data_IF_815013825697
#
_entry.id   IF_815013825697
#
_cell.length_a   1.000
_cell.length_b   1.000
_cell.length_c   1.000
_cell.angle_alpha   90.00
_cell.angle_beta   90.00
_cell.angle_gamma   90.00
#
_symmetry.space_group_name_H-M   'P 1'
#
loop_
_entity.id
_entity.type
_entity.pdbx_description
1 polymer ?
#
# COMPACT_ATOMS: atom_id res chain seq x y z
N UNK A 1 -36.82 57.58 23.21
CA UNK A 1 -37.20 57.09 24.20
C UNK A 1 -37.07 55.50 24.82
N UNK A 2 -35.84 55.30 25.21
CA UNK A 2 -35.88 55.52 26.74
C UNK A 2 -36.62 54.55 27.36
N UNK A 3 -36.04 53.81 28.37
CA UNK A 3 -34.76 53.54 29.04
C UNK A 3 -34.48 51.77 29.29
N UNK A 4 -32.94 51.59 28.89
CA UNK A 4 -31.96 51.07 30.37
C UNK A 4 -32.39 50.85 31.26
N UNK A 5 -31.56 49.64 32.31
CA UNK A 5 -30.08 48.95 31.91
C UNK A 5 -31.12 48.24 33.06
N UNK A 6 -29.68 46.73 33.69
CA UNK A 6 -28.59 46.87 34.18
C UNK A 6 -27.79 45.62 34.18
N UNK A 7 -26.48 46.00 33.40
CA UNK A 7 -25.37 46.15 33.67
C UNK A 7 -24.81 46.04 34.94
N UNK A 8 -23.75 45.18 35.03
CA UNK A 8 -23.12 45.37 35.86
C UNK A 8 -22.22 44.06 36.93
N UNK A 9 -21.31 43.44 36.59
CA UNK A 9 -19.30 43.94 36.34
C UNK A 9 -18.54 42.77 36.34
N UNK A 10 -17.37 42.91 35.50
CA UNK A 10 -16.64 43.44 35.30
C UNK A 10 -15.42 42.81 35.72
N UNK A 11 -14.02 42.08 35.47
CA UNK A 11 -12.52 42.17 35.31
C UNK A 11 -12.09 41.74 36.49
N UNK A 12 -10.99 41.31 37.00
CA UNK A 12 -9.87 40.81 35.94
C UNK A 12 -8.57 40.22 36.39
N UNK A 13 -8.13 39.70 35.52
CA UNK A 13 -6.57 39.19 35.46
C UNK A 13 -6.30 39.06 37.07
N UNK A 14 -4.90 38.01 37.06
CA UNK A 14 -3.86 37.69 36.25
C UNK A 14 -3.16 36.72 36.88
N UNK A 15 -2.18 35.60 35.65
CA UNK A 15 -0.96 35.24 35.99
C UNK A 15 -0.65 34.07 37.32
N UNK A 16 -0.60 33.06 36.79
CA UNK A 16 -0.08 31.90 37.65
C UNK A 16 0.85 30.64 36.67
N UNK A 17 1.76 30.90 36.03
CA UNK A 17 2.87 30.05 35.66
C UNK A 17 2.78 28.85 36.33
N UNK A 18 2.51 27.58 35.72
CA UNK A 18 3.34 26.25 35.69
C UNK A 18 3.43 25.40 34.68
N UNK A 19 4.66 25.44 34.25
CA UNK A 19 5.59 24.58 33.44
C UNK A 19 4.97 23.16 33.76
N UNK A 20 4.22 22.71 32.67
CA UNK A 20 4.15 20.95 33.50
C UNK A 20 4.65 20.39 32.10
N UNK A 21 5.27 19.50 31.33
CA UNK A 21 6.18 18.34 30.49
C UNK A 21 5.00 18.09 29.61
N UNK A 22 4.76 17.95 28.57
CA UNK A 22 3.76 17.50 27.84
C UNK A 22 4.36 15.92 26.47
N UNK A 23 4.73 15.32 27.33
CA UNK A 23 4.66 13.55 26.89
C UNK A 23 3.47 12.84 27.84
N UNK A 24 2.53 12.78 27.78
CA UNK A 24 1.73 11.94 28.16
C UNK A 24 -0.32 11.85 27.90
N UNK A 25 -0.45 13.01 26.73
CA UNK A 25 -1.56 12.81 26.43
C UNK A 25 -2.23 12.43 25.85
N UNK A 26 -1.61 11.03 24.54
CA UNK A 26 -2.28 10.59 23.92
C UNK A 26 -2.87 9.20 24.26
N UNK A 27 -2.93 8.78 25.49
CA UNK A 27 -3.11 7.23 26.27
C UNK A 27 -4.23 7.81 27.18
N UNK A 28 -5.30 8.15 26.88
CA UNK A 28 -6.58 7.35 27.75
C UNK A 28 -8.05 7.84 26.69
N UNK A 29 -8.24 7.08 25.79
CA UNK A 29 -9.15 7.22 25.32
C UNK A 29 -9.60 6.48 23.78
N UNK A 30 -9.26 4.73 25.12
CA UNK A 30 -9.78 3.53 23.81
C UNK A 30 -9.64 3.00 24.86
N UNK A 31 -10.67 3.01 25.81
CA UNK A 31 -10.94 1.87 26.68
C UNK A 31 -12.12 1.84 26.91
N UNK A 32 -13.46 0.58 26.76
CA UNK A 32 -14.63 0.28 27.17
C UNK A 32 -15.59 0.91 25.85
N UNK A 33 -16.13 0.50 25.16
CA UNK A 33 -17.53 0.00 24.60
C UNK A 33 -17.15 -1.58 23.98
N UNK A 34 -16.70 -2.29 24.82
CA UNK A 34 -18.11 -3.95 24.47
C UNK A 34 -18.14 -4.18 23.01
N UNK A 35 -17.64 -5.57 23.07
CA UNK A 35 -18.17 -6.71 22.35
C UNK A 35 -19.23 -6.76 21.43
N UNK A 36 -18.11 -6.79 19.80
CA UNK A 36 -18.85 -7.18 19.20
C UNK A 36 -17.21 -7.58 18.23
N UNK A 37 -16.08 -7.40 18.61
CA UNK A 37 -15.02 -8.61 17.67
C UNK A 37 -15.78 -8.97 16.21
N UNK A 38 -15.94 -9.10 15.51
CA UNK A 38 -16.48 -10.36 14.26
C UNK A 38 -15.33 -11.38 14.42
N UNK A 39 -16.14 -12.25 14.96
CA UNK A 39 -15.15 -13.90 15.36
C UNK A 39 -15.95 -14.61 13.92
N UNK A 40 -15.95 -13.84 12.95
CA UNK A 40 -16.84 -13.97 11.49
C UNK A 40 -15.69 -14.57 10.74
N UNK A 41 -14.55 -14.36 10.34
CA UNK A 41 -13.37 -15.06 9.36
C UNK A 41 -12.91 -16.65 9.59
N UNK A 42 -12.78 -16.55 10.83
CA UNK A 42 -11.74 -18.06 11.09
C UNK A 42 -13.08 -19.03 11.41
N UNK A 43 -14.17 -18.72 11.55
CA UNK A 43 -15.24 -20.17 11.95
C UNK A 43 -16.01 -20.37 10.48
N UNK A 44 -15.97 -19.51 9.71
CA UNK A 44 -16.45 -20.08 8.36
C UNK A 44 -15.82 -20.57 7.17
N UNK A 45 -14.29 -20.93 7.93
CA UNK A 45 -13.33 -21.33 7.04
C UNK A 45 -13.23 -22.94 7.64
N UNK A 46 -13.98 -23.16 8.73
CA UNK A 46 -14.13 -24.34 9.67
C UNK A 46 -14.95 -25.29 8.53
N UNK A 47 -15.74 -24.57 7.87
CA UNK A 47 -16.47 -25.55 6.63
C UNK A 47 -15.54 -26.03 5.62
N UNK A 48 -14.24 -26.35 5.32
CA UNK A 48 -14.15 -27.03 4.88
C UNK A 48 -11.90 -27.33 4.77
N UNK A 49 -11.94 -27.78 5.96
CA UNK A 49 -10.32 -28.78 5.68
C UNK A 49 -10.90 -29.55 4.37
N UNK A 50 -11.49 -29.32 3.63
CA UNK A 50 -11.59 -29.80 2.12
C UNK A 50 -10.85 -30.27 1.59
N UNK A 51 -9.84 -31.30 1.96
CA UNK A 51 -8.79 -31.64 1.45
C UNK A 51 -7.68 -32.65 2.00
N UNK A 52 -7.73 -32.65 3.59
CA UNK A 52 -6.66 -33.69 3.78
C UNK A 52 -7.45 -34.74 4.52
N UNK A 53 -6.40 -35.81 4.08
CA UNK A 53 -6.49 -37.18 4.32
C UNK A 53 -7.02 -36.99 6.05
N UNK A 54 -7.26 -38.53 6.87
CA UNK A 54 -7.66 -39.21 7.99
C UNK A 54 -6.45 -39.06 8.81
N UNK A 55 -5.05 -39.65 8.22
CA UNK A 55 -3.72 -39.37 8.44
C UNK A 55 -2.88 -38.11 8.32
N UNK A 56 -3.34 -36.76 7.95
CA UNK A 56 -2.88 -35.56 7.71
C UNK A 56 -3.87 -34.77 9.13
N UNK A 57 -4.38 -35.36 9.72
CA UNK A 57 -5.63 -34.85 10.60
C UNK A 57 -5.01 -35.18 12.36
N UNK A 58 -4.84 -36.40 12.07
CA UNK A 58 -4.19 -37.12 13.35
C UNK A 58 -2.71 -37.09 13.58
N UNK A 59 -1.89 -36.64 12.35
CA UNK A 59 -0.40 -36.26 12.61
C UNK A 59 -0.10 -34.97 13.38
N UNK A 60 -1.67 -34.13 12.76
CA UNK A 60 -1.74 -32.55 13.10
C UNK A 60 -1.99 -32.13 14.43
N UNK A 61 -2.98 -33.35 14.78
CA UNK A 61 -3.45 -32.99 16.19
C UNK A 61 -2.62 -33.65 17.14
N UNK A 62 -2.12 -35.14 16.75
CA UNK A 62 -0.82 -35.45 17.62
C UNK A 62 0.05 -34.65 17.78
N UNK A 63 0.60 -34.21 17.00
CA UNK A 63 2.01 -33.17 17.16
C UNK A 63 1.34 -31.69 17.86
N UNK A 64 0.49 -31.40 17.18
CA UNK A 64 0.23 -30.21 18.04
C UNK A 64 -0.40 -30.24 19.69
N UNK A 65 -0.72 -31.42 20.34
CA UNK A 65 -1.05 -32.17 21.73
C UNK A 65 0.26 -32.04 22.53
N UNK A 66 0.92 -32.41 21.57
CA UNK A 66 2.80 -32.87 22.05
C UNK A 66 3.79 -31.42 22.25
N UNK A 67 2.84 -30.21 21.63
CA UNK A 67 3.79 -29.10 21.72
C UNK A 67 5.01 -29.11 20.52
N UNK A 68 5.43 -30.12 19.36
CA UNK A 68 6.54 -30.01 19.09
C UNK A 68 6.30 -29.11 17.91
N UNK A 69 7.86 -28.09 18.56
CA UNK A 69 8.44 -26.50 17.63
C UNK A 69 8.07 -27.23 16.20
N UNK A 70 7.29 -26.12 15.22
CA UNK A 70 7.05 -27.00 13.86
C UNK A 70 8.81 -26.95 13.25
N UNK A 71 9.72 -26.12 13.42
CA UNK A 71 11.47 -26.34 13.00
C UNK A 71 11.99 -27.71 13.03
N UNK A 72 11.77 -28.35 14.27
CA UNK A 72 12.12 -29.39 14.36
C UNK A 72 11.40 -30.82 13.51
N UNK A 73 10.23 -30.60 13.40
CA UNK A 73 9.30 -31.50 12.32
C UNK A 73 10.10 -31.58 10.65
N UNK A 74 10.16 -30.12 10.47
CA UNK A 74 11.22 -29.53 9.10
C UNK A 74 12.08 -30.08 9.10
N UNK A 75 12.77 -29.93 10.04
CA UNK A 75 14.19 -30.84 9.91
C UNK A 75 14.25 -32.06 9.01
N UNK A 76 13.00 -32.57 9.76
CA UNK A 76 13.26 -34.13 9.68
C UNK A 76 12.38 -34.91 8.58
N UNK A 77 11.67 -33.92 8.10
CA UNK A 77 10.97 -34.26 6.45
C UNK A 77 12.08 -34.64 5.50
N UNK A 78 11.81 -35.79 5.02
CA UNK A 78 12.53 -36.23 3.94
C UNK A 78 12.98 -35.74 2.88
N UNK A 79 12.00 -34.60 2.07
CA UNK A 79 11.97 -33.52 0.84
C UNK A 79 13.05 -33.19 1.34
N UNK A 80 13.40 -32.68 2.58
CA UNK A 80 14.43 -31.36 3.53
C UNK A 80 15.58 -32.00 2.65
N UNK A 81 15.45 -33.26 3.73
CA UNK A 81 16.83 -34.15 4.12
C UNK A 81 17.74 -34.36 2.46
N UNK A 82 16.42 -34.63 1.98
CA UNK A 82 17.03 -35.22 0.38
C UNK A 82 17.52 -33.91 -0.66
N UNK A 83 16.78 -32.80 -0.27
CA UNK A 83 17.06 -31.68 -1.51
C UNK A 83 16.14 -31.48 -2.29
N UNK A 84 14.58 -31.93 -2.32
CA UNK A 84 13.66 -32.26 -3.10
C UNK A 84 13.08 -31.01 -3.33
N UNK A 85 12.08 -30.90 -4.19
CA UNK A 85 11.18 -30.02 -4.86
C UNK A 85 9.97 -29.82 -3.61
N UNK A 86 9.52 -28.75 -3.42
CA UNK A 86 8.62 -28.21 -2.24
C UNK A 86 7.29 -28.60 -2.25
N UNK A 87 7.23 -27.85 -4.10
CA UNK A 87 5.96 -27.31 -4.59
C UNK A 87 4.82 -28.41 -4.28
N UNK A 88 3.89 -28.52 -3.97
CA UNK A 88 2.75 -30.17 -4.64
C UNK A 88 3.26 -31.15 -3.46
N UNK A 89 4.48 -30.65 -2.71
CA UNK A 89 4.93 -32.46 -2.09
C UNK A 89 4.10 -32.36 -0.42
N UNK A 90 3.75 -33.55 -0.27
CA UNK A 90 2.30 -33.99 0.34
C UNK A 90 2.85 -33.69 2.02
N UNK A 91 4.13 -34.10 2.17
CA UNK A 91 4.97 -34.17 3.21
C UNK A 91 4.92 -32.67 4.15
N UNK A 92 5.60 -32.07 3.05
CA UNK A 92 5.55 -30.79 3.11
C UNK A 92 4.21 -29.40 3.29
N UNK A 93 3.62 -29.84 2.33
CA UNK A 93 1.99 -29.35 2.77
C UNK A 93 1.32 -29.94 4.05
N UNK A 94 1.78 -31.12 4.62
CA UNK A 94 0.92 -31.97 5.57
C UNK A 94 1.88 -31.12 6.96
N UNK A 95 3.30 -30.55 6.87
CA UNK A 95 3.93 -29.61 7.84
C UNK A 95 3.48 -28.23 7.70
N UNK A 96 3.15 -27.73 6.82
CA UNK A 96 2.36 -26.10 5.89
C UNK A 96 1.02 -26.64 7.44
N UNK A 97 0.47 -27.25 7.27
CA UNK A 97 -1.18 -27.29 7.95
C UNK A 97 -0.91 -27.03 9.25
N UNK A 98 -0.06 -28.11 9.64
CA UNK A 98 0.44 -28.22 10.87
C UNK A 98 1.28 -27.06 11.60
N UNK A 99 1.95 -25.85 10.11
CA UNK A 99 2.52 -25.15 10.92
C UNK A 99 1.53 -23.91 11.84
N UNK A 100 0.22 -23.89 10.38
CA UNK A 100 -0.77 -23.04 10.74
C UNK A 100 -1.97 -23.42 12.35
N UNK A 101 -1.88 -24.56 12.20
CA UNK A 101 -2.28 -25.41 14.10
C UNK A 101 -1.79 -24.41 14.82
N UNK A 102 -0.70 -24.60 14.61
CA UNK A 102 0.47 -24.89 16.09
C UNK A 102 0.40 -23.12 16.33
N UNK A 103 0.49 -22.44 15.30
CA UNK A 103 -0.04 -20.68 15.72
C UNK A 103 -1.38 -20.51 16.34
N UNK A 104 -2.12 -21.13 15.50
CA UNK A 104 -4.22 -20.67 15.89
C UNK A 104 -3.71 -21.35 17.20
N UNK A 105 -3.30 -21.83 17.59
CA UNK A 105 -3.21 -22.57 19.32
C UNK A 105 -2.60 -21.91 20.35
N UNK A 106 -1.53 -21.21 19.55
CA UNK A 106 -0.42 -20.54 20.55
C UNK A 106 0.23 -18.81 20.39
N UNK A 107 -0.94 -18.58 19.03
CA UNK A 107 -0.55 -17.11 18.49
C UNK A 107 0.59 -17.08 17.76
N UNK A 108 0.43 -16.20 16.89
CA UNK A 108 1.68 -16.36 15.52
C UNK A 108 2.87 -15.66 15.79
N UNK A 109 2.83 -15.49 17.21
CA UNK A 109 4.05 -15.29 17.62
C UNK A 109 5.19 -16.39 17.99
N UNK A 110 4.26 -17.18 17.79
CA UNK A 110 4.92 -18.57 18.25
C UNK A 110 6.07 -19.51 17.66
N UNK A 111 5.78 -19.26 16.08
CA UNK A 111 6.38 -19.57 15.23
C UNK A 111 6.31 -18.60 14.29
N UNK A 112 7.35 -17.30 13.98
CA UNK A 112 7.06 -16.39 13.08
C UNK A 112 7.01 -16.57 11.48
N UNK A 113 7.01 -15.51 11.15
CA UNK A 113 7.03 -16.09 9.14
C UNK A 113 8.71 -15.39 9.06
N UNK A 114 9.24 -15.16 10.15
CA UNK A 114 11.05 -14.80 10.06
C UNK A 114 11.32 -15.96 9.90
N UNK A 115 10.96 -17.11 10.89
CA UNK A 115 11.57 -18.34 11.07
C UNK A 115 10.52 -19.40 10.15
N UNK A 116 9.73 -19.58 9.90
CA UNK A 116 9.59 -20.03 8.94
C UNK A 116 10.51 -20.37 7.43
N UNK A 117 10.68 -18.90 6.96
CA UNK A 117 11.40 -18.11 5.69
C UNK A 117 13.27 -18.30 6.04
N UNK A 118 13.35 -18.42 7.37
CA UNK A 118 14.48 -18.66 7.43
C UNK A 118 15.31 -20.70 7.22
N UNK A 119 13.98 -21.37 7.72
CA UNK A 119 14.31 -22.70 7.64
C UNK A 119 14.00 -23.19 5.87
N UNK A 120 13.19 -22.28 5.25
CA UNK A 120 12.89 -22.59 4.30
C UNK A 120 14.46 -21.97 3.33
N UNK A 121 15.01 -20.96 3.56
CA UNK A 121 16.85 -20.77 2.84
C UNK A 121 17.93 -21.56 2.90
N UNK A 122 17.52 -22.13 4.70
CA UNK A 122 18.98 -23.32 5.42
C UNK A 122 18.90 -24.20 4.37
N UNK A 123 17.66 -24.56 4.09
CA UNK A 123 17.50 -25.53 3.16
C UNK A 123 18.22 -26.06 1.87
N UNK A 124 19.31 -24.63 1.21
CA UNK A 124 20.25 -24.60 -0.02
C UNK A 124 19.11 -24.54 -1.45
N UNK A 125 17.95 -23.44 -0.35
CA UNK A 125 16.82 -23.64 -2.18
C UNK A 125 17.40 -22.39 -2.79
N UNK A 126 16.84 -22.06 -3.70
CA UNK A 126 17.38 -21.31 -4.73
C UNK A 126 16.21 -20.01 -4.55
N UNK A 127 16.86 -19.06 -4.78
CA UNK A 127 15.16 -17.69 -4.88
C UNK A 127 14.20 -17.98 -5.88
N UNK A 128 14.50 -18.93 -6.85
CA UNK A 128 13.54 -19.12 -8.15
C UNK A 128 12.51 -20.01 -7.64
N UNK A 129 13.56 -21.26 -6.69
CA UNK A 129 12.22 -22.55 -6.33
C UNK A 129 11.61 -21.76 -5.13
N UNK A 130 12.03 -20.84 -4.28
CA UNK A 130 11.32 -19.89 -3.06
C UNK A 130 9.84 -18.97 -3.67
N UNK A 131 10.23 -18.56 -5.06
CA UNK A 131 9.19 -18.05 -5.56
C UNK A 131 8.15 -18.87 -6.26
N UNK A 132 8.56 -19.91 -6.84
CA UNK A 132 7.50 -21.25 -7.54
C UNK A 132 6.94 -21.30 -6.17
N UNK A 133 7.56 -22.06 -5.19
CA UNK A 133 6.79 -22.68 -4.36
C UNK A 133 5.95 -21.54 -3.87
N UNK A 134 6.02 -20.35 -3.41
CA UNK A 134 4.97 -19.24 -2.97
C UNK A 134 3.82 -19.10 -3.54
N UNK A 135 4.17 -19.04 -5.07
CA UNK A 135 2.60 -18.96 -6.22
C UNK A 135 1.98 -20.57 -5.96
N UNK A 136 2.66 -21.43 -6.01
CA UNK A 136 2.07 -22.88 -5.79
C UNK A 136 1.39 -23.08 -4.96
N UNK A 137 1.73 -22.76 -3.72
CA UNK A 137 0.57 -22.74 -2.59
C UNK A 137 -0.25 -22.26 -2.49
N UNK A 138 -0.40 -20.52 -3.43
CA UNK A 138 -1.75 -19.81 -3.60
C UNK A 138 -2.91 -20.90 -3.81
N UNK A 139 -2.42 -21.72 -4.57
CA UNK A 139 -3.40 -22.83 -5.14
C UNK A 139 -4.02 -24.58 -4.46
N UNK A 140 -3.22 -24.09 -3.45
CA UNK A 140 -3.76 -25.01 -1.85
C UNK A 140 -4.62 -24.36 -1.25
N UNK A 141 -5.64 -25.30 -0.92
CA UNK A 141 -7.19 -24.95 0.32
C UNK A 141 -6.26 -23.76 1.57
N UNK A 142 -6.59 -23.03 1.98
CA UNK A 142 -6.26 -22.70 3.39
C UNK A 142 -4.68 -22.13 3.33
N UNK A 143 -4.14 -22.00 2.14
CA UNK A 143 -2.58 -21.54 2.05
C UNK A 143 -2.34 -20.34 1.36
N UNK A 144 -3.01 -20.03 1.02
CA UNK A 144 -3.49 -17.99 0.24
C UNK A 144 -2.75 -17.21 0.94
N UNK A 145 -2.98 -17.47 2.47
CA UNK A 145 -2.45 -16.05 3.21
C UNK A 145 -1.23 -16.01 3.18
N UNK A 146 -0.37 -17.72 3.90
CA UNK A 146 0.81 -17.68 4.11
C UNK A 146 1.59 -18.04 2.99
N UNK A 147 0.92 -17.97 1.86
CA UNK A 147 1.97 -17.68 0.38
C UNK A 147 1.85 -16.50 -0.18
N UNK A 148 0.63 -15.49 0.13
CA UNK A 148 0.69 -14.28 0.11
C UNK A 148 1.98 -12.99 0.50
N UNK A 149 2.16 -13.87 2.42
CA UNK A 149 3.16 -13.14 2.79
C UNK A 149 4.43 -13.27 2.63
N UNK A 150 4.33 -14.84 2.18
CA UNK A 150 5.56 -15.15 1.39
C UNK A 150 5.59 -14.91 -0.01
N UNK A 151 5.04 -14.30 -0.96
CA UNK A 151 5.65 -13.30 -1.80
C UNK A 151 6.16 -11.86 -1.33
N UNK A 152 4.66 -11.15 -0.36
CA UNK A 152 5.66 -10.22 0.15
C UNK A 152 7.26 -9.87 0.67
N UNK A 153 7.08 -10.75 2.11
CA UNK A 153 9.07 -11.16 2.37
C UNK A 153 9.91 -11.19 1.31
N UNK A 154 10.03 -11.90 0.49
CA UNK A 154 10.80 -11.88 -0.78
C UNK A 154 11.02 -10.76 -1.63
N UNK A 155 9.94 -10.07 -1.91
CA UNK A 155 10.19 -8.34 -2.41
C UNK A 155 10.55 -7.84 -1.41
N UNK A 156 11.04 -7.96 -0.44
CA UNK A 156 10.93 -6.62 0.22
C UNK A 156 12.66 -7.21 1.01
N UNK A 157 12.66 -8.60 0.76
CA UNK A 157 14.39 -8.89 1.40
C UNK A 157 15.00 -9.16 0.18
N UNK A 158 14.72 -9.04 -1.14
CA UNK A 158 15.87 -9.40 -2.46
C UNK A 158 15.28 -8.55 -3.87
N UNK A 159 16.48 -7.93 -3.86
CA UNK A 159 16.08 -7.47 -5.77
C UNK A 159 15.82 -8.41 -6.42
N UNK A 160 16.79 -9.72 -6.54
CA UNK A 160 16.86 -10.41 -7.29
C UNK A 160 15.04 -11.35 -7.28
N UNK A 161 14.32 -11.48 -6.47
CA UNK A 161 12.95 -11.65 -5.77
C UNK A 161 12.11 -11.40 -7.02
N UNK A 162 12.09 -9.85 -7.34
CA UNK A 162 11.37 -8.38 -7.88
C UNK A 162 10.84 -8.94 -8.96
N UNK A 163 12.40 -9.65 -9.97
CA UNK A 163 12.18 -9.86 -11.30
C UNK A 163 11.51 -11.10 -11.85
N UNK A 164 11.78 -12.29 -10.52
CA UNK A 164 11.17 -13.38 -10.36
C UNK A 164 9.52 -13.50 -9.94
N UNK A 165 9.27 -12.46 -9.29
CA UNK A 165 7.78 -12.27 -8.86
C UNK A 165 7.28 -12.14 -10.20
N UNK A 166 7.57 -11.15 -11.13
CA UNK A 166 6.67 -10.87 -12.16
C UNK A 166 6.59 -11.62 -13.04
N UNK A 167 7.56 -13.20 -13.07
CA UNK A 167 7.54 -13.73 -14.44
C UNK A 167 6.68 -14.41 -13.58
N UNK A 168 6.72 -15.04 -12.43
CA UNK A 168 5.78 -16.09 -11.71
C UNK A 168 4.20 -15.63 -11.68
N UNK A 169 3.85 -14.56 -11.28
CA UNK A 169 2.66 -13.78 -11.41
C UNK A 169 2.10 -14.21 -13.11
N UNK A 170 2.79 -13.21 -13.66
CA UNK A 170 2.34 -13.50 -14.83
C UNK A 170 2.08 -14.82 -15.64
N UNK A 171 3.12 -16.13 -15.41
CA UNK A 171 3.02 -17.55 -16.07
C UNK A 171 1.70 -18.13 -15.43
N UNK A 172 1.44 -17.52 -13.72
CA UNK A 172 0.07 -18.02 -13.45
C UNK A 172 -1.31 -17.26 -13.59
N UNK A 173 -1.08 -16.19 -14.72
CA UNK A 173 -1.83 -15.07 -15.08
C UNK A 173 -2.56 -14.49 -14.16
N UNK A 174 -2.40 -13.94 -12.71
CA UNK A 174 -2.72 -13.07 -12.18
C UNK A 174 -2.35 -11.70 -12.99
N UNK A 175 -3.86 -10.94 -12.70
CA UNK A 175 -4.06 -9.84 -13.13
C UNK A 175 -3.07 -8.55 -12.29
N UNK A 176 -2.99 -7.41 -12.83
CA UNK A 176 -2.25 -6.24 -12.05
C UNK A 176 -3.45 -6.12 -10.44
N UNK A 177 -4.90 -6.30 -10.88
CA UNK A 177 -5.97 -6.20 -9.72
C UNK A 177 -5.62 -7.78 -8.57
N UNK A 178 -5.29 -8.68 -9.21
CA UNK A 178 -4.84 -9.79 -8.37
C UNK A 178 -3.58 -9.24 -7.45
N UNK A 179 -2.44 -9.30 -8.27
CA UNK A 179 -1.42 -8.91 -7.51
C UNK A 179 -1.14 -7.66 -6.65
N UNK A 180 -2.08 -6.54 -6.73
CA UNK A 180 -2.77 -5.35 -6.03
C UNK A 180 -2.63 -6.00 -4.65
N UNK A 181 -4.08 -7.06 -4.64
CA UNK A 181 -4.70 -7.90 -3.56
C UNK A 181 -3.43 -8.71 -2.83
N UNK A 182 -2.84 -9.45 -3.33
CA UNK A 182 -1.56 -10.14 -2.93
C UNK A 182 -0.88 -9.20 -2.01
N UNK A 183 -0.35 -8.54 -2.48
CA UNK A 183 0.36 -7.31 -1.80
C UNK A 183 0.07 -6.39 -0.82
N UNK A 184 -1.39 -6.92 -0.43
CA UNK A 184 -2.36 -6.05 0.66
C UNK A 184 -2.27 -4.62 0.48
N UNK A 185 -2.00 -4.13 -0.87
CA UNK A 185 -1.90 -2.39 -0.98
C UNK A 185 -3.63 -1.77 -0.79
N UNK A 186 -4.53 -2.38 -0.32
CA UNK A 186 -5.76 -1.87 -0.20
C UNK A 186 -5.31 -0.80 0.94
N UNK A 187 -4.79 -1.34 1.97
CA UNK A 187 -4.99 -0.91 3.63
C UNK A 187 -3.72 0.40 4.32
N UNK A 188 -2.47 0.26 2.97
CA UNK A 188 -0.62 0.49 3.37
C UNK A 188 -0.96 1.79 3.18
N UNK A 189 0.45 2.41 3.50
CA UNK A 189 0.56 3.44 2.54
C UNK A 189 1.03 3.42 1.70
N UNK A 190 0.97 4.27 0.29
CA UNK A 190 1.76 3.81 -0.67
C UNK A 190 2.96 4.77 -0.98
N UNK A 191 2.84 6.00 -0.12
CA UNK A 191 3.92 6.70 -0.16
C UNK A 191 5.46 6.10 0.27
N UNK A 192 6.60 5.82 -0.62
CA UNK A 192 7.76 5.14 -0.69
C UNK A 192 7.54 3.61 -0.27
N UNK A 193 6.42 2.96 -0.39
CA UNK A 193 6.58 1.52 -0.20
C UNK A 193 6.47 1.03 -1.33
N UNK A 194 7.94 -0.16 -0.89
CA UNK A 194 8.42 -1.13 -2.04
C UNK A 194 7.34 -1.83 -2.31
N UNK A 195 6.55 -2.16 -1.95
CA UNK A 195 5.70 -3.11 -2.81
C UNK A 195 4.89 -2.34 -3.64
N UNK A 196 4.41 -1.40 -3.35
CA UNK A 196 3.72 -0.60 -4.43
C UNK A 196 4.53 0.23 -5.23
N UNK A 197 6.06 0.17 -5.26
CA UNK A 197 6.78 0.04 -6.25
C UNK A 197 6.89 -0.88 -7.34
N UNK A 198 6.75 -2.04 -6.54
CA UNK A 198 7.13 -3.62 -7.56
C UNK A 198 5.15 -3.97 -7.88
N UNK A 199 4.55 -3.07 -7.83
CA UNK A 199 3.00 -3.47 -8.91
C UNK A 199 3.10 -2.44 -9.40
N UNK A 200 3.19 -1.49 -8.99
CA UNK A 200 3.73 -0.56 -10.62
C UNK A 200 4.73 -1.19 -11.87
N UNK A 201 5.59 -1.96 -11.45
CA UNK A 201 6.88 -2.45 -11.95
C UNK A 201 5.90 -3.68 -12.70
N UNK A 202 5.06 -4.67 -12.15
CA UNK A 202 4.78 -5.70 -12.46
C UNK A 202 3.57 -5.05 -13.79
N UNK A 203 2.55 -4.14 -13.42
CA UNK A 203 1.87 -3.44 -14.57
C UNK A 203 2.58 -2.98 -15.72
N UNK A 204 3.79 -2.65 -15.71
CA UNK A 204 4.54 -2.62 -16.79
C UNK A 204 5.23 -3.82 -17.67
N UNK A 205 5.93 -4.94 -16.44
CA UNK A 205 5.56 -5.91 -17.53
C UNK A 205 4.82 -6.69 -17.64
N UNK A 206 3.52 -6.60 -17.36
CA UNK A 206 2.22 -7.42 -17.57
C UNK A 206 1.91 -6.58 -19.08
N UNK A 207 1.97 -5.67 -19.23
CA UNK A 207 1.68 -5.03 -20.62
C UNK A 207 2.39 -5.09 -21.67
N UNK A 208 3.88 -5.16 -21.56
CA UNK A 208 5.20 -5.62 -22.40
C UNK A 208 4.69 -7.05 -23.27
N UNK A 209 4.16 -7.96 -22.22
CA UNK A 209 3.81 -9.64 -22.57
C UNK A 209 2.48 -9.68 -22.26
N UNK A 210 1.75 -9.33 -22.85
CA UNK A 210 -0.03 -9.31 -23.15
C UNK A 210 -0.55 -8.65 -24.16
N UNK A 211 0.13 -8.18 -24.82
CA UNK A 211 -0.18 -7.48 -26.60
C UNK A 211 -0.92 -6.12 -26.12
N UNK A 212 -2.03 -6.04 -26.80
CA UNK A 212 -2.80 -4.91 -27.32
C UNK A 212 -3.70 -4.11 -26.67
N UNK A 213 -4.38 -5.23 -25.57
CA UNK A 213 -5.23 -4.39 -24.69
C UNK A 213 -5.18 -5.31 -23.28
N UNK A 214 -3.97 -4.83 -22.47
CA UNK A 214 -4.40 -4.62 -21.06
C UNK A 214 -4.13 -3.72 -20.04
N UNK A 215 -4.75 -3.72 -19.28
CA UNK A 215 -4.67 -2.49 -17.55
C UNK A 215 -3.71 -1.41 -18.07
N UNK A 216 -4.92 -0.45 -19.07
CA UNK A 216 -3.88 0.68 -19.14
C UNK A 216 -3.45 1.89 -18.08
N UNK A 217 -2.69 3.19 -18.49
CA UNK A 217 -2.11 3.66 -17.20
C UNK A 217 -3.22 4.44 -16.86
N UNK A 218 -4.71 4.87 -17.41
CA UNK A 218 -6.00 5.17 -16.94
C UNK A 218 -6.60 3.58 -16.02
N UNK A 219 -6.23 2.71 -16.21
CA UNK A 219 -7.19 1.63 -15.85
C UNK A 219 -6.55 1.56 -14.43
N UNK A 220 -4.89 1.12 -14.55
CA UNK A 220 -4.28 1.47 -13.30
C UNK A 220 -4.71 2.82 -12.46
N UNK A 221 -5.06 3.70 -12.84
CA UNK A 221 -5.37 5.06 -12.42
C UNK A 221 -6.46 4.79 -11.80
N UNK A 222 -7.72 4.83 -12.48
CA UNK A 222 -9.34 3.78 -11.93
C UNK A 222 -9.14 3.03 -10.99
N UNK A 223 -8.39 2.46 -11.04
CA UNK A 223 -8.41 1.17 -10.16
C UNK A 223 -7.62 1.50 -8.81
N UNK A 224 -6.84 2.12 -8.79
CA UNK A 224 -6.35 2.93 -7.37
C UNK A 224 -7.04 3.81 -6.77
N UNK A 225 -7.90 4.85 -7.50
CA UNK A 225 -9.08 5.37 -7.07
C UNK A 225 -9.92 4.45 -6.30
N UNK A 226 -10.29 3.47 -7.11
CA UNK A 226 -12.08 3.01 -6.16
C UNK A 226 -11.21 1.99 -5.50
N UNK A 227 -10.21 0.93 -5.35
CA UNK A 227 -9.55 0.33 -4.35
C UNK A 227 -9.08 1.03 -2.74
N UNK A 228 -9.00 2.73 -3.49
CA UNK A 228 -8.88 3.71 -2.12
C UNK A 228 -9.94 4.66 -1.97
N UNK A 229 -11.14 4.30 -1.72
CA UNK A 229 -12.21 5.03 -1.50
C UNK A 229 -12.17 6.47 -0.52
N UNK A 230 -10.80 6.07 0.36
CA UNK A 230 -10.25 7.19 1.44
C UNK A 230 -9.04 8.08 0.92
N UNK A 231 -8.73 8.06 -0.12
CA UNK A 231 -7.59 8.56 -0.67
C UNK A 231 -8.46 9.62 -1.68
N UNK A 232 -7.92 11.06 -1.06
CA UNK A 232 -8.60 11.70 -2.12
C UNK A 232 -7.71 12.01 -3.64
N UNK A 233 -8.47 11.93 -4.64
CA UNK A 233 -7.96 11.35 -5.96
C UNK A 233 -6.20 12.55 -6.19
N UNK A 234 -6.55 13.53 -5.59
CA UNK A 234 -5.50 14.74 -6.30
C UNK A 234 -4.28 14.55 -5.08
N UNK A 235 -4.58 13.29 -4.23
CA UNK A 235 -2.98 12.98 -3.34
C UNK A 235 -2.54 12.12 -3.94
N UNK A 236 -2.65 11.34 -5.33
CA UNK A 236 -2.14 10.58 -6.68
C UNK A 236 -1.32 11.37 -7.26
N UNK A 237 -1.71 12.28 -7.45
CA UNK A 237 -0.79 13.13 -8.37
C UNK A 237 0.53 13.31 -7.69
N UNK A 238 0.44 13.78 -6.16
CA UNK A 238 1.33 13.85 -5.55
C UNK A 238 2.30 12.64 -5.20
N UNK A 239 1.84 11.16 -5.27
CA UNK A 239 2.23 10.55 -4.83
C UNK A 239 3.18 10.36 -6.37
N UNK A 240 2.53 10.19 -7.49
CA UNK A 240 3.07 10.34 -8.79
C UNK A 240 4.34 11.37 -8.97
N UNK A 241 4.28 12.26 -8.41
CA UNK A 241 5.23 12.76 -8.54
C UNK A 241 6.29 12.67 -8.33
N UNK A 242 6.34 11.62 -6.63
CA UNK A 242 7.35 11.29 -6.32
C UNK A 242 8.07 10.28 -7.09
N UNK A 243 7.26 9.60 -7.72
CA UNK A 243 7.55 8.33 -8.11
C UNK A 243 7.77 8.45 -9.88
N UNK A 244 8.16 10.22 -10.44
CA UNK A 244 8.88 10.46 -11.16
C UNK A 244 10.61 10.25 -11.39
N UNK A 245 10.90 10.29 -9.72
CA UNK A 245 12.23 10.51 -9.47
C UNK A 245 12.89 8.98 -9.87
N UNK A 246 11.72 7.53 -9.39
CA UNK A 246 12.22 6.48 -9.87
C UNK A 246 12.53 6.37 -11.38
N UNK A 247 13.86 5.79 -12.20
CA UNK A 247 14.26 6.32 -13.42
C UNK A 247 13.21 4.94 -14.36
N UNK A 248 13.27 3.99 -13.89
CA UNK A 248 12.42 2.84 -14.90
C UNK A 248 10.97 2.90 -14.80
N UNK A 249 10.46 4.07 -13.69
CA UNK A 249 8.76 4.57 -13.76
C UNK A 249 8.71 5.54 -13.87
N UNK A 250 9.14 7.13 -14.36
CA UNK A 250 9.43 7.85 -14.52
C UNK A 250 7.85 8.36 -15.96
N UNK A 251 8.40 7.59 -16.63
CA UNK A 251 7.43 8.02 -18.12
C UNK A 251 6.04 7.16 -18.10
N UNK A 252 5.80 5.73 -16.97
CA UNK A 252 4.95 5.88 -16.36
C UNK A 252 3.86 6.60 -15.27
N UNK A 253 4.74 7.50 -14.64
CA UNK A 253 3.89 8.43 -13.69
C UNK A 253 3.83 9.99 -14.57
N UNK A 254 4.35 10.22 -15.63
CA UNK A 254 4.14 11.09 -16.14
C UNK A 254 2.85 11.08 -17.63
N UNK A 255 2.72 9.99 -17.42
CA UNK A 255 1.19 9.30 -18.23
C UNK A 255 0.04 9.35 -17.18
N UNK A 256 0.47 8.43 -16.05
CA UNK A 256 -0.65 8.21 -15.22
C UNK A 256 -0.89 10.63 -15.00
N UNK A 257 0.36 10.97 -14.14
CA UNK A 257 -0.13 12.40 -13.94
C UNK A 257 -0.77 13.18 -15.40
N UNK A 258 -0.62 12.95 -16.54
CA UNK A 258 -1.69 13.52 -17.92
C UNK A 258 -3.03 12.87 -17.50
N UNK A 259 -2.99 11.70 -17.12
CA UNK A 259 -4.63 11.37 -17.38
C UNK A 259 -5.60 12.55 -15.87
N UNK A 260 -4.38 12.11 -14.95
CA UNK A 260 -5.38 12.95 -13.86
C UNK A 260 -5.81 14.78 -14.42
N UNK A 261 -4.27 15.17 -14.98
CA UNK A 261 -4.78 16.24 -15.24
C UNK A 261 -5.87 16.72 -16.59
N UNK A 262 -6.18 16.42 -17.28
CA UNK A 262 -7.57 15.91 -18.18
C UNK A 262 -8.07 16.00 -17.72
N UNK A 263 -8.42 14.87 -16.93
CA UNK A 263 -9.79 14.44 -15.63
C UNK A 263 -10.39 16.10 -15.00
N UNK A 264 -9.14 16.24 -14.23
CA UNK A 264 -9.02 17.59 -13.97
C UNK A 264 -9.64 18.84 -14.65
N UNK A 265 -9.02 19.05 -15.67
CA UNK A 265 -9.60 20.27 -16.77
C UNK A 265 -10.82 20.26 -17.44
N UNK A 266 -11.20 18.99 -17.69
CA UNK A 266 -12.13 18.42 -18.34
C UNK A 266 -13.55 18.94 -16.99
N UNK A 267 -13.31 18.50 -15.73
CA UNK A 267 -13.95 19.00 -14.47
C UNK A 267 -14.17 20.22 -14.51
N UNK A 268 -13.26 21.33 -14.91
CA UNK A 268 -12.59 22.34 -14.99
C UNK A 268 -12.15 23.13 -13.20
N UNK A 269 -11.57 22.21 -12.56
CA UNK A 269 -11.11 22.07 -11.72
C UNK A 269 -10.07 23.39 -12.49
N UNK A 270 -9.63 24.30 -11.09
CA UNK A 270 -8.69 25.32 -11.83
C UNK A 270 -7.79 25.16 -11.22
N UNK A 271 -6.17 25.32 -10.99
CA UNK A 271 -5.41 25.48 -10.22
C UNK A 271 -5.03 26.01 -8.54
N UNK A 272 -6.17 27.13 -8.57
CA UNK A 272 -6.39 27.60 -7.07
C UNK A 272 -7.33 26.64 -6.48
N UNK A 273 -8.08 26.40 -7.31
CA UNK A 273 -9.17 25.09 -6.57
C UNK A 273 -8.68 23.72 -5.94
N UNK A 274 -7.76 23.42 -6.91
CA UNK A 274 -6.72 22.46 -6.78
C UNK A 274 -5.59 22.21 -5.29
N UNK A 275 -5.16 23.99 -5.19
CA UNK A 275 -4.49 24.18 -4.19
C UNK A 275 -5.35 23.72 -2.96
N UNK A 276 -6.48 24.45 -3.00
CA UNK A 276 -7.71 24.38 -1.84
C UNK A 276 -7.78 23.29 -1.41
N UNK A 277 -7.80 22.02 -2.22
CA UNK A 277 -7.83 20.67 -2.01
C UNK A 277 -7.02 19.98 -1.40
N UNK A 278 -5.62 20.16 -1.68
CA UNK A 278 -4.42 20.06 -1.19
C UNK A 278 -4.29 20.46 0.15
N UNK A 279 -5.13 21.69 0.47
CA UNK A 279 -4.98 22.28 1.72
C UNK A 279 -5.93 21.71 2.27
N UNK A 280 -6.73 20.89 2.24
CA UNK A 280 -7.35 20.07 3.16
C UNK A 280 -6.49 19.16 4.67
N UNK A 281 -6.80 19.62 5.68
CA UNK A 281 -7.20 20.33 6.62
C UNK A 281 -6.45 21.54 6.58
N UNK A 282 -5.37 22.08 6.09
CA UNK A 282 -4.66 23.38 6.81
C UNK A 282 -4.41 23.63 5.12
N UNK A 283 -4.81 25.19 5.02
CA UNK A 283 -3.80 25.50 3.74
C UNK A 283 -2.86 25.52 3.42
N UNK A 284 -2.21 25.11 1.91
CA UNK A 284 -1.36 25.80 1.86
C UNK A 284 -0.47 26.69 1.47
N UNK A 285 0.41 27.17 2.48
CA UNK A 285 1.52 27.99 2.54
C UNK A 285 2.76 27.91 1.47
N UNK A 286 3.06 28.63 0.74
CA UNK A 286 3.95 28.22 -0.13
C UNK A 286 5.22 28.68 0.18
N UNK A 287 5.29 30.08 1.67
CA UNK A 287 6.08 30.41 2.07
C UNK A 287 7.06 29.51 3.12
N UNK A 288 6.56 28.31 3.63
CA UNK A 288 7.05 26.63 4.08
C UNK A 288 6.90 25.63 3.34
N UNK A 289 6.43 25.37 2.51
CA UNK A 289 6.46 24.68 1.58
C UNK A 289 7.17 24.34 0.59
N UNK A 290 8.26 23.37 0.72
CA UNK A 290 9.62 23.39 -0.26
C UNK A 290 9.05 23.38 -1.40
N UNK A 291 9.93 23.99 -2.35
CA UNK A 291 9.93 23.55 -4.15
C UNK A 291 10.28 21.91 -4.43
N UNK A 292 11.05 21.34 -3.25
CA UNK A 292 11.00 20.16 -4.15
C UNK A 292 10.08 18.78 -3.50
N UNK A 293 8.97 19.52 -2.30
CA UNK A 293 7.58 18.73 -2.40
C UNK A 293 7.11 18.65 -3.44
N UNK A 294 6.33 17.38 -3.29
CA UNK A 294 5.62 16.38 -4.46
C UNK A 294 4.31 17.23 -4.41
N UNK A 295 3.86 17.56 -3.67
CA UNK A 295 2.27 18.72 -3.80
C UNK A 295 2.67 19.69 -4.39
N UNK A 296 3.88 21.12 -4.16
CA UNK A 296 4.44 22.05 -4.64
C UNK A 296 4.84 21.70 -6.24
N UNK A 297 5.71 20.70 -6.74
CA UNK A 297 5.80 20.48 -7.82
C UNK A 297 4.57 20.04 -8.82
N UNK A 298 3.68 19.25 -8.18
CA UNK A 298 2.30 18.71 -8.68
C UNK A 298 1.04 20.09 -9.24
N UNK A 299 1.33 21.08 -7.88
CA UNK A 299 0.45 22.39 -8.14
C UNK A 299 1.30 23.27 -9.26
N UNK A 300 2.34 22.83 -9.54
CA UNK A 300 3.60 23.94 -10.60
C UNK A 300 3.01 23.10 -11.89
N UNK A 301 3.09 21.88 -12.06
CA UNK A 301 3.08 21.00 -13.15
C UNK A 301 1.46 20.87 -13.51
N UNK A 302 0.36 21.23 -12.88
CA UNK A 302 -0.82 21.14 -13.50
C UNK A 302 -0.98 22.63 -13.86
N UNK A 303 -0.78 23.84 -12.97
CA UNK A 303 -1.01 25.31 -13.50
C UNK A 303 -0.64 25.17 -15.22
N UNK A 304 0.83 24.80 -15.50
CA UNK A 304 1.49 24.95 -16.62
C UNK A 304 0.54 24.14 -17.56
N UNK A 305 0.31 22.73 -17.40
CA UNK A 305 -0.46 22.20 -18.23
C UNK A 305 -2.02 22.98 -18.42
N UNK A 306 -2.70 23.14 -17.46
CA UNK A 306 -3.57 24.13 -17.54
C UNK A 306 -3.91 25.05 -18.66
N UNK A 307 -2.75 25.82 -18.50
CA UNK A 307 -3.07 27.40 -19.56
C UNK A 307 -2.19 27.40 -20.97
N UNK A 308 -1.62 25.79 -20.70
CA UNK A 308 -1.09 25.49 -22.10
C UNK A 308 -2.54 24.81 -22.91
N UNK A 309 -3.32 24.40 -22.27
CA UNK A 309 -4.83 23.55 -22.70
C UNK A 309 -6.06 25.34 -22.95
N UNK A 310 -5.89 25.88 -22.03
CA UNK A 310 -7.09 26.89 -21.42
C UNK A 310 -6.33 28.19 -22.09
N UNK A 311 -5.33 28.74 -21.88
CA UNK A 311 -4.53 30.27 -21.47
C UNK A 311 -3.70 30.90 -22.52
N UNK A 312 -3.82 29.63 -24.01
CA UNK A 312 -2.33 30.35 -24.68
C UNK A 312 -1.01 31.29 -24.55
N UNK A 313 -0.78 31.13 -25.22
CA UNK A 313 0.58 31.61 -25.34
C UNK A 313 1.26 32.71 -24.68
N UNK A 314 0.68 33.83 -24.74
CA UNK A 314 0.80 34.85 -23.48
C UNK A 314 0.50 34.81 -21.93
N UNK A 315 -0.54 33.63 -21.53
CA UNK A 315 -0.79 33.52 -20.42
C UNK A 315 0.32 32.50 -19.98
N UNK A 316 0.78 31.77 -20.83
CA UNK A 316 1.66 30.53 -20.47
C UNK A 316 3.12 31.10 -20.47
N UNK A 317 3.43 32.22 -20.83
CA UNK A 317 4.90 32.86 -20.37
C UNK A 317 4.54 33.62 -19.26
N UNK A 318 3.51 34.24 -18.74
CA UNK A 318 3.43 34.96 -17.51
C UNK A 318 3.53 34.18 -16.26
N UNK A 319 2.78 32.87 -16.11
CA UNK A 319 2.44 32.16 -15.36
C UNK A 319 4.14 31.68 -15.28
N UNK A 320 4.73 31.08 -16.43
CA UNK A 320 6.26 30.88 -16.39
C UNK A 320 6.70 31.74 -15.68
N UNK A 321 6.98 33.02 -15.57
CA UNK A 321 7.38 34.06 -14.99
C UNK A 321 7.36 34.19 -13.29
N UNK A 322 6.03 34.39 -13.27
CA UNK A 322 5.48 33.81 -12.00
C UNK A 322 6.27 33.12 -11.38
N UNK A 323 6.62 31.70 -11.62
CA UNK A 323 7.14 30.65 -10.81
C UNK A 323 8.25 30.72 -10.58
N UNK A 324 8.82 31.26 -11.50
CA UNK A 324 10.35 31.79 -11.82
C UNK A 324 10.89 32.79 -10.97
N UNK A 325 10.30 33.85 -10.41
CA UNK A 325 10.30 34.92 -9.79
C UNK A 325 9.97 34.57 -7.99
N UNK A 326 9.46 33.35 -7.86
CA UNK A 326 9.03 32.81 -6.41
C UNK A 326 7.57 33.06 -5.78
N UNK A 327 6.81 33.50 -6.98
CA UNK A 327 5.53 34.04 -6.47
C UNK A 327 4.38 32.90 -7.13
N UNK A 328 4.37 31.90 -6.31
CA UNK A 328 3.04 30.71 -6.65
C UNK A 328 1.68 31.07 -6.62
N UNK A 329 1.29 31.88 -5.72
CA UNK A 329 -0.08 32.38 -5.60
C UNK A 329 -0.46 33.35 -6.68
N UNK A 330 0.59 34.43 -7.68
CA UNK A 330 0.33 34.75 -8.13
C UNK A 330 0.09 34.15 -9.61
N UNK A 331 0.91 33.15 -9.90
CA UNK A 331 1.00 32.42 -11.28
C UNK A 331 -0.33 31.36 -11.17
N UNK A 332 -0.71 30.70 -9.60
CA UNK A 332 -2.16 30.11 -9.64
C UNK A 332 -3.44 30.79 -10.15
N UNK A 333 -3.61 32.26 -9.35
CA UNK A 333 -4.33 33.23 -9.33
C UNK A 333 -4.39 33.52 -11.04
N UNK A 334 -3.62 34.07 -11.70
CA UNK A 334 -3.38 34.16 -13.16
C UNK A 334 -3.97 33.18 -13.73
N UNK A 335 -3.61 31.97 -13.63
CA UNK A 335 -4.21 30.97 -14.51
C UNK A 335 -5.78 30.41 -14.23
N UNK A 336 -5.86 30.79 -13.16
CA UNK A 336 -7.20 30.57 -12.65
C UNK A 336 -8.24 31.70 -13.10
N UNK A 337 -7.92 32.45 -13.81
CA UNK A 337 -9.11 33.50 -14.70
C UNK A 337 -9.20 33.34 -16.02
N UNK A 338 -8.73 31.93 -16.51
CA UNK A 338 -8.53 31.86 -17.90
C UNK A 338 -10.00 31.51 -18.20
#
# INVERSE_FOLDING_TARGET
MTCLSDADQILIADSGIFVADKKSVFLKRALRSDDASETTSFNEEKAGILGSSKLTDLFIKLNAKKNVHPASIFQGLRVVKAGGKLDGNAEFIRWLWYVLEYRAKRGETAFTERELFSLLRQSKRTEEELVALSQSLRQVPGMKNIADEMQTYMILSSASSHRLMNEVWWRSRETPQQVFNILRLGDETLDDNPLFIQWLRYIKFYRAHQGSKPFSDLDALNFMVNARLGMMEFRFAALFQSIKYIPDLKEFAIRVQTHLYQRWTSDKITPNELKSQFGIPYPIDFSILSRTDPVYRTLVDYTMYFVEQKGGTALSKAVKKFFAEDNPNAALKAASKS
#
